data_IF_227619109592
#
_entry.id   IF_227619109592
#
_cell.length_a   1.000
_cell.length_b   1.000
_cell.length_c   1.000
_cell.angle_alpha   90.00
_cell.angle_beta   90.00
_cell.angle_gamma   90.00
#
_symmetry.space_group_name_H-M   'P 1'
#
loop_
_entity.id
_entity.type
_entity.pdbx_description
1 polymer ?
#
# COMPACT_ATOMS: atom_id res chain seq x y z
N UNK A 1 -18.76 -10.50 10.08
CA UNK A 1 -18.39 -9.17 9.71
C UNK A 1 -17.11 -9.32 9.41
N UNK A 2 -16.50 -10.15 9.90
CA UNK A 2 -14.57 -10.00 10.38
C UNK A 2 -14.43 -10.73 8.71
N UNK A 3 -15.26 -12.31 8.39
CA UNK A 3 -14.36 -13.13 7.26
C UNK A 3 -14.72 -12.20 5.89
N UNK A 4 -15.94 -11.63 5.96
CA UNK A 4 -15.91 -10.81 4.71
C UNK A 4 -15.17 -9.43 4.82
N UNK A 5 -14.64 -8.84 5.89
CA UNK A 5 -13.78 -7.92 5.83
C UNK A 5 -12.05 -8.27 5.37
N UNK A 6 -11.93 -10.05 5.42
CA UNK A 6 -10.84 -10.49 5.47
C UNK A 6 -10.90 -11.02 3.84
N UNK A 7 -12.04 -11.40 3.80
CA UNK A 7 -11.94 -11.40 1.87
C UNK A 7 -11.75 -10.24 0.83
N UNK A 8 -12.96 -9.07 1.21
CA UNK A 8 -12.49 -7.76 0.88
C UNK A 8 -11.07 -7.30 0.74
N UNK A 9 -10.19 -7.51 2.18
CA UNK A 9 -8.97 -6.95 2.22
C UNK A 9 -7.72 -7.71 1.36
N UNK A 10 -7.98 -9.17 1.47
CA UNK A 10 -7.63 -9.51 0.30
C UNK A 10 -7.49 -9.08 -1.03
N UNK A 11 -9.09 -9.25 -1.75
CA UNK A 11 -9.36 -8.57 -2.55
C UNK A 11 -8.39 -7.20 -3.12
N UNK A 12 -8.66 -6.00 -2.27
CA UNK A 12 -7.83 -4.96 -2.29
C UNK A 12 -6.44 -4.59 -2.44
N UNK A 13 -5.91 -6.14 -1.52
CA UNK A 13 -4.40 -6.09 -1.75
C UNK A 13 -3.95 -6.86 -3.34
N UNK A 14 -4.84 -7.41 -3.85
CA UNK A 14 -4.43 -8.06 -5.15
C UNK A 14 -5.01 -7.31 -6.49
N UNK A 15 -5.78 -6.33 -6.14
CA UNK A 15 -6.16 -5.09 -7.02
C UNK A 15 -4.73 -4.14 -7.15
N UNK A 16 -4.24 -3.92 -5.82
CA UNK A 16 -3.61 -2.92 -5.75
C UNK A 16 -2.27 -3.69 -6.13
N UNK A 17 -2.00 -5.25 -6.17
CA UNK A 17 -0.94 -5.45 -6.87
C UNK A 17 -0.57 -5.41 -8.21
N UNK A 18 -1.43 -4.77 -8.73
CA UNK A 18 -1.24 -4.75 -10.17
C UNK A 18 -0.76 -2.98 -10.45
N UNK A 19 -0.54 -2.17 -9.38
CA UNK A 19 0.21 -1.27 -9.64
C UNK A 19 1.10 -1.09 -10.14
N UNK A 20 2.11 -1.77 -9.68
CA UNK A 20 3.89 -2.47 -10.58
C UNK A 20 3.46 -2.40 -11.89
N UNK A 21 2.74 -3.43 -12.24
CA UNK A 21 2.18 -3.71 -13.99
C UNK A 21 2.21 -2.15 -14.43
N UNK A 22 1.20 -1.21 -13.94
CA UNK A 22 0.72 -0.47 -14.89
C UNK A 22 1.97 0.28 -14.93
N UNK A 23 2.53 0.90 -13.66
CA UNK A 23 3.90 2.00 -13.55
C UNK A 23 4.82 1.61 -14.77
N UNK A 24 4.96 0.16 -14.88
CA UNK A 24 6.21 -0.86 -15.69
C UNK A 24 5.33 -0.56 -17.40
N UNK A 25 4.18 -0.47 -17.62
CA UNK A 25 3.74 -0.04 -18.80
C UNK A 25 3.64 1.36 -19.24
N UNK A 26 3.62 2.23 -18.54
CA UNK A 26 3.55 3.46 -18.92
C UNK A 26 5.01 3.83 -18.95
N UNK A 27 4.79 5.06 -20.07
CA UNK A 27 6.55 5.35 -20.21
C UNK A 27 6.57 6.86 -19.41
N UNK A 28 5.55 7.18 -18.31
CA UNK A 28 6.00 8.35 -17.64
C UNK A 28 6.63 7.76 -16.33
N UNK A 29 7.01 9.14 -15.95
CA UNK A 29 7.62 9.24 -14.43
C UNK A 29 6.91 8.65 -13.80
N UNK A 30 7.23 7.44 -12.49
CA UNK A 30 6.12 6.79 -11.57
C UNK A 30 5.72 8.14 -10.62
N UNK A 31 5.90 9.44 -10.31
CA UNK A 31 5.39 10.33 -9.43
C UNK A 31 4.20 10.54 -10.59
N UNK A 32 4.69 10.89 -11.55
CA UNK A 32 3.30 11.44 -12.58
C UNK A 32 1.92 10.48 -12.71
N UNK A 33 2.46 9.18 -13.04
CA UNK A 33 1.22 7.79 -12.72
C UNK A 33 0.84 8.09 -10.93
N UNK A 34 1.56 8.14 -10.20
CA UNK A 34 0.91 8.24 -8.97
C UNK A 34 0.03 9.63 -8.39
N UNK A 35 0.76 10.64 -9.18
CA UNK A 35 -0.46 12.05 -9.34
C UNK A 35 -1.62 11.88 -10.24
N UNK A 36 -1.96 10.88 -11.00
CA UNK A 36 -2.49 10.98 -11.85
C UNK A 36 -3.12 9.59 -11.69
N UNK A 37 -3.10 8.98 -10.55
CA UNK A 37 -3.92 7.62 -10.02
C UNK A 37 -4.72 8.71 -9.21
N UNK A 38 -4.87 9.52 -8.34
CA UNK A 38 -5.33 10.48 -7.24
C UNK A 38 -6.20 11.30 -8.24
N UNK A 39 -5.66 11.96 -8.87
CA UNK A 39 -6.29 12.88 -9.93
C UNK A 39 -7.58 12.44 -10.28
N UNK A 40 -7.16 11.08 -11.33
CA UNK A 40 -8.56 11.01 -11.92
C UNK A 40 -9.80 9.95 -11.02
N UNK A 41 -9.25 9.71 -9.99
CA UNK A 41 -10.00 8.90 -8.62
C UNK A 41 -10.76 10.19 -8.07
N UNK A 42 -10.15 11.47 -8.00
CA UNK A 42 -10.92 12.62 -6.86
C UNK A 42 -12.30 12.56 -7.54
N UNK A 43 -12.83 13.06 -8.66
CA UNK A 43 -14.42 13.88 -9.01
C UNK A 43 -14.86 12.61 -8.42
N UNK A 44 -14.82 11.18 -8.73
CA UNK A 44 -15.52 10.14 -8.81
C UNK A 44 -15.92 10.08 -7.37
N UNK A 45 -14.45 9.92 -6.45
CA UNK A 45 -14.37 10.05 -4.86
C UNK A 45 -15.61 11.14 -4.49
N UNK A 46 -15.23 12.33 -4.81
CA UNK A 46 -15.86 13.45 -4.32
C UNK A 46 -17.33 13.23 -5.27
N UNK A 47 -17.83 13.03 -6.26
CA UNK A 47 -19.67 12.63 -6.17
C UNK A 47 -19.83 11.41 -4.81
N UNK A 48 -19.25 10.60 -5.04
CA UNK A 48 -19.43 9.59 -4.15
C UNK A 48 -19.94 10.28 -3.00
N UNK A 49 -19.10 10.93 -2.29
CA UNK A 49 -18.99 11.36 -0.95
C UNK A 49 -20.32 11.98 -0.94
N UNK A 50 -20.86 12.92 -1.86
CA UNK A 50 -22.17 13.89 -1.66
C UNK A 50 -23.16 12.55 -1.27
N UNK A 51 -23.21 11.87 -1.86
CA UNK A 51 -24.02 10.81 -2.06
C UNK A 51 -24.19 10.01 -0.52
N UNK A 52 -23.30 9.92 0.41
CA UNK A 52 -23.29 9.56 1.34
C UNK A 52 -24.64 10.36 2.35
N UNK A 53 -25.11 10.06 3.34
CA UNK A 53 -25.94 10.26 4.28
C UNK A 53 -25.05 11.01 5.25
N UNK A 54 -26.05 12.40 5.33
CA UNK A 54 -24.81 13.67 6.99
C UNK A 54 -25.33 12.66 7.91
N UNK A 55 -24.72 11.51 8.00
CA UNK A 55 -25.06 11.35 9.98
C UNK A 55 -23.92 12.27 10.54
N UNK A 56 -24.63 12.69 11.78
CA UNK A 56 -24.09 13.37 12.40
C UNK A 56 -22.76 12.80 12.95
N UNK A 57 -21.33 13.53 12.30
CA UNK A 57 -20.61 12.47 12.45
C UNK A 57 -19.29 13.82 13.56
N UNK A 58 -19.10 12.65 14.68
CA UNK A 58 -17.89 13.63 15.47
C UNK A 58 -17.23 14.42 14.42
N UNK A 59 -16.79 15.71 14.89
CA UNK A 59 -15.99 16.54 14.23
C UNK A 59 -14.40 15.95 13.54
N UNK A 60 -14.63 16.22 12.13
CA UNK A 60 -13.21 15.15 11.50
C UNK A 60 -12.26 15.87 12.13
N UNK A 61 -11.57 15.05 12.16
CA UNK A 61 -10.53 15.28 12.53
C UNK A 61 -9.62 15.22 11.37
N UNK A 62 -9.90 17.07 10.83
CA UNK A 62 -9.08 17.09 9.92
C UNK A 62 -7.67 17.16 10.02
N UNK A 63 -7.20 17.65 10.76
CA UNK A 63 -5.57 17.39 10.73
C UNK A 63 -4.89 15.87 10.38
N UNK A 64 -6.01 15.05 11.37
CA UNK A 64 -5.44 13.57 10.87
C UNK A 64 -5.74 12.84 9.56
N UNK A 65 -6.86 13.46 9.06
CA UNK A 65 -7.03 13.53 7.11
C UNK A 65 -5.83 13.65 6.50
N UNK A 66 -5.22 15.21 6.79
CA UNK A 66 -4.44 15.76 5.70
C UNK A 66 -3.43 14.72 6.22
N UNK A 67 -2.98 14.88 7.39
CA UNK A 67 -1.43 13.71 7.44
C UNK A 67 -1.77 12.59 7.46
N UNK A 68 -3.05 11.67 6.93
CA UNK A 68 -2.90 10.38 6.04
C UNK A 68 -2.48 10.56 4.53
N UNK A 69 -2.71 11.67 4.22
CA UNK A 69 -2.46 11.70 2.97
C UNK A 69 -1.49 12.59 2.90
N UNK A 70 -0.99 12.78 3.01
CA UNK A 70 0.81 13.10 3.53
C UNK A 70 1.65 12.10 3.72
N UNK A 71 1.26 11.43 4.33
CA UNK A 71 2.34 9.81 4.68
C UNK A 71 1.84 8.94 3.69
N UNK A 72 0.75 8.67 2.77
CA UNK A 72 1.08 8.45 1.74
C UNK A 72 1.61 8.93 0.51
N UNK A 73 1.59 10.05 0.42
CA UNK A 73 2.27 10.97 -0.70
C UNK A 73 3.85 10.93 -0.55
N UNK A 74 3.94 10.73 1.26
CA UNK A 74 5.54 10.80 1.51
C UNK A 74 6.26 8.89 1.09
N UNK A 75 5.23 7.89 1.35
CA UNK A 75 5.55 6.58 0.97
C UNK A 75 5.51 6.36 -0.61
N UNK A 76 4.83 6.68 -1.73
CA UNK A 76 4.63 6.80 -3.14
C UNK A 76 6.39 7.25 -3.38
N UNK A 77 6.62 8.70 -2.80
CA UNK A 77 8.09 9.71 -2.55
C UNK A 77 9.40 9.27 -2.53
N UNK A 78 9.09 8.40 -1.61
CA UNK A 78 10.42 7.49 -0.84
C UNK A 78 10.85 6.71 -1.61
N UNK A 79 9.73 5.71 -2.00
CA UNK A 79 9.61 4.01 -2.37
C UNK A 79 10.48 4.38 -3.79
N UNK A 80 10.40 5.70 -4.62
CA UNK A 80 10.16 5.66 -6.12
C UNK A 80 12.00 6.58 -5.95
N UNK A 81 12.14 6.92 -5.41
CA UNK A 81 13.42 7.70 -4.92
C UNK A 81 14.12 6.70 -4.04
N UNK A 82 13.88 5.68 -3.50
CA UNK A 82 14.53 4.46 -3.56
C UNK A 82 15.10 3.36 -4.62
N UNK A 83 13.93 3.18 -5.17
CA UNK A 83 13.84 2.40 -6.27
C UNK A 83 15.20 3.23 -7.85
N UNK A 84 15.46 4.39 -6.96
CA UNK A 84 16.23 5.18 -8.10
C UNK A 84 17.72 5.15 -7.37
N UNK A 85 18.41 4.88 -6.16
CA UNK A 85 19.49 5.11 -5.50
C UNK A 85 19.50 3.68 -4.80
N UNK A 86 19.33 2.60 -5.11
CA UNK A 86 19.35 0.62 -4.37
C UNK A 86 18.80 0.16 -6.03
N UNK A 87 18.75 -1.19 -5.94
CA UNK A 87 18.11 -1.96 -6.94
C UNK A 87 16.63 -2.11 -6.40
N UNK A 88 16.01 -2.33 -7.28
CA UNK A 88 13.86 -2.71 -7.02
C UNK A 88 14.38 -3.49 -5.93
N UNK A 89 14.78 -4.93 -6.05
CA UNK A 89 14.63 -5.57 -4.98
C UNK A 89 15.01 -4.93 -3.57
N UNK A 90 15.85 -4.40 -2.97
CA UNK A 90 16.32 -3.76 -2.00
C UNK A 90 15.14 -3.05 -1.37
N UNK A 91 14.43 -1.88 -2.33
CA UNK A 91 13.71 -1.12 -2.45
C UNK A 91 12.13 -1.68 -1.78
N UNK A 92 11.85 -2.89 -2.59
CA UNK A 92 10.73 -3.33 -2.53
C UNK A 92 10.62 -3.84 -1.21
N UNK A 93 11.88 -4.83 -0.92
CA UNK A 93 11.72 -5.85 0.45
C UNK A 93 11.78 -4.82 1.48
N UNK A 94 12.34 -3.58 1.52
CA UNK A 94 12.76 -2.86 2.94
C UNK A 94 10.99 -1.69 3.05
N UNK A 95 10.20 -1.76 1.33
CA UNK A 95 9.36 -1.11 2.02
C UNK A 95 8.46 -1.64 2.28
N UNK A 96 8.11 -2.94 2.19
CA UNK A 96 7.42 -4.33 2.93
C UNK A 96 7.82 -4.20 4.35
N UNK A 97 8.50 -3.86 4.96
CA UNK A 97 8.60 -3.84 6.56
C UNK A 97 7.72 -3.00 7.08
N UNK A 98 6.51 -2.55 6.28
CA UNK A 98 5.37 -1.64 6.98
C UNK A 98 4.88 -2.15 8.00
N UNK A 99 4.41 -3.92 8.25
CA UNK A 99 3.86 -4.93 9.44
C UNK A 99 4.97 -4.34 10.73
N UNK A 100 6.36 -3.78 10.72
CA UNK A 100 6.55 -3.88 11.92
C UNK A 100 6.49 -1.98 12.38
N UNK A 101 6.12 -1.69 11.74
CA UNK A 101 6.22 -0.39 12.16
C UNK A 101 4.98 0.11 12.59
N UNK A 102 3.61 -0.40 11.45
CA UNK A 102 2.66 -1.04 12.27
C UNK A 102 2.52 -1.48 13.67
N UNK A 103 3.17 -2.41 13.77
CA UNK A 103 2.89 -3.65 15.20
C UNK A 103 4.24 -2.46 16.39
N UNK A 104 4.70 -1.96 16.20
CA UNK A 104 5.52 -0.67 16.94
C UNK A 104 4.14 0.53 17.04
N UNK A 105 3.71 0.99 16.26
CA UNK A 105 2.91 2.13 16.21
C UNK A 105 1.62 1.39 17.23
N UNK A 106 0.90 0.16 17.10
CA UNK A 106 -0.40 -0.21 18.01
C UNK A 106 0.40 -0.29 19.36
N UNK A 107 1.43 -0.45 19.63
CA UNK A 107 2.13 -1.10 20.90
C UNK A 107 2.22 0.72 21.31
N UNK A 108 2.59 1.36 20.89
CA UNK A 108 2.89 2.79 21.50
C UNK A 108 2.06 3.59 22.01
N UNK A 109 0.85 3.46 20.87
CA UNK A 109 -0.53 4.33 20.45
C UNK A 109 -1.91 3.55 21.00
N UNK A 110 -1.87 2.27 21.50
CA UNK A 110 -3.04 1.59 21.76
C UNK A 110 -3.01 1.25 22.84
N UNK A 111 -1.79 0.73 23.16
CA UNK A 111 -1.64 0.48 24.46
C UNK A 111 -1.80 -1.06 24.79
N UNK A 112 -1.54 -1.69 23.30
CA UNK A 112 -1.54 -3.01 23.33
C UNK A 112 -0.69 -3.69 22.30
N UNK A 113 0.13 -4.88 22.99
CA UNK A 113 1.61 -5.51 22.96
C UNK A 113 0.84 -6.81 21.57
N UNK A 114 1.29 -6.72 20.45
CA UNK A 114 1.14 -7.77 19.31
C UNK A 114 1.18 -8.86 19.84
N UNK A 115 0.11 -10.01 19.81
CA UNK A 115 0.37 -11.09 20.08
C UNK A 115 1.83 -11.94 19.86
N UNK A 116 2.35 -12.95 20.56
CA UNK A 116 3.64 -13.52 20.20
C UNK A 116 3.07 -14.08 19.11
N UNK A 117 2.36 -14.47 18.71
CA UNK A 117 1.65 -15.19 17.07
C UNK A 117 1.18 -14.38 16.16
N UNK A 118 1.11 -12.67 16.24
CA UNK A 118 1.07 -11.71 15.15
C UNK A 118 2.54 -11.57 15.08
N UNK A 119 3.18 -11.56 16.22
CA UNK A 119 4.96 -11.53 15.46
C UNK A 119 5.50 -12.16 15.07
N UNK A 120 5.06 -13.30 15.45
CA UNK A 120 5.78 -14.38 14.45
C UNK A 120 5.08 -14.55 12.90
N UNK A 121 3.49 -14.58 13.02
CA UNK A 121 3.37 -14.42 11.43
C UNK A 121 3.48 -12.97 11.13
N UNK A 122 4.13 -11.68 11.17
CA UNK A 122 5.14 -11.11 10.77
C UNK A 122 6.12 -11.48 10.13
N UNK A 123 7.18 -12.25 11.25
CA UNK A 123 8.21 -12.55 11.28
C UNK A 123 8.52 -13.43 9.63
N UNK A 124 7.50 -14.65 9.53
CA UNK A 124 7.62 -15.78 8.39
C UNK A 124 7.15 -14.79 7.18
N UNK A 125 5.79 -13.74 7.02
CA UNK A 125 5.60 -13.34 6.03
C UNK A 125 6.89 -12.26 5.18
N UNK A 126 7.33 -11.59 6.70
CA UNK A 126 8.33 -10.63 6.07
C UNK A 126 9.87 -11.94 5.30
N UNK A 127 10.22 -13.03 6.02
CA UNK A 127 10.59 -13.96 5.43
C UNK A 127 10.51 -14.13 4.67
N UNK A 128 9.09 -14.49 3.83
CA UNK A 128 8.83 -14.43 2.55
C UNK A 128 8.97 -13.56 1.73
N UNK A 129 8.91 -12.54 2.30
CA UNK A 129 9.01 -11.49 0.95
C UNK A 129 10.73 -10.96 0.63
N UNK A 130 11.36 -11.35 1.92
CA UNK A 130 13.01 -11.81 1.82
C UNK A 130 13.20 -12.80 0.61
N UNK A 131 12.91 -14.12 0.83
CA UNK A 131 13.28 -15.28 -0.36
C UNK A 131 12.46 -14.80 -1.94
N UNK A 132 11.28 -13.82 -1.52
CA UNK A 132 10.65 -13.81 -3.15
C UNK A 132 11.39 -12.43 -4.08
N UNK A 133 12.40 -11.36 -2.78
CA UNK A 133 13.20 -10.72 -3.68
C UNK A 133 14.35 -11.41 -4.51
N UNK A 134 14.94 -12.78 -3.10
CA UNK A 134 15.66 -13.47 -3.49
C UNK A 134 17.30 -12.76 -3.77
N UNK A 135 18.07 -13.27 -4.55
CA UNK A 135 19.14 -12.85 -4.95
C UNK A 135 19.43 -12.12 -5.73
N UNK A 136 18.76 -11.03 -5.63
CA UNK A 136 18.65 -9.98 -6.27
C UNK A 136 19.06 -8.31 -5.25
N UNK A 137 18.84 -9.03 -4.12
CA UNK A 137 19.31 -8.21 -2.94
C UNK A 137 21.05 -7.78 -3.15
N UNK A 138 21.42 -6.64 -2.94
CA UNK A 138 22.70 -6.28 -3.07
C UNK A 138 22.90 -5.32 -2.31
N UNK A 139 24.04 -5.12 -1.83
CA UNK A 139 24.80 -4.39 -0.08
C UNK A 139 25.48 -3.27 -0.54
N UNK A 140 25.67 -1.91 0.06
CA UNK A 140 26.42 -1.04 -0.79
C UNK A 140 25.80 0.41 -0.90
N UNK A 141 24.56 0.34 -1.17
CA UNK A 141 23.29 1.21 -1.59
C UNK A 141 22.04 1.73 -0.28
N UNK A 142 23.53 2.49 0.49
CA UNK A 142 22.83 2.83 2.04
C UNK A 142 21.51 3.81 1.81
N UNK A 143 21.94 4.68 0.99
CA UNK A 143 21.03 5.98 1.16
C UNK A 143 19.57 5.15 0.49
N UNK A 144 19.54 4.54 -0.80
CA UNK A 144 18.38 3.78 -1.07
C UNK A 144 17.98 2.98 -0.25
N UNK A 145 18.40 1.94 0.75
CA UNK A 145 17.98 1.39 1.42
C UNK A 145 17.36 1.56 2.36
N UNK A 146 17.64 3.18 2.98
CA UNK A 146 17.41 3.68 4.69
C UNK A 146 16.10 4.65 3.70
N UNK A 147 15.86 4.91 2.43
CA UNK A 147 14.12 5.80 1.63
C UNK A 147 13.54 4.43 1.97
N UNK A 148 13.75 3.25 0.97
CA UNK A 148 12.90 2.25 1.16
C UNK A 148 12.08 1.76 2.95
N UNK A 149 13.44 2.00 3.83
CA UNK A 149 12.55 1.98 5.16
C UNK A 149 12.21 2.76 5.73
N UNK A 150 12.27 4.08 4.97
CA UNK A 150 11.71 5.18 5.38
C UNK A 150 10.18 5.51 4.90
N UNK A 151 10.07 4.74 3.40
CA UNK A 151 8.64 4.17 2.61
C UNK A 151 7.92 3.68 3.80
N UNK A 152 8.88 2.27 4.47
CA UNK A 152 8.06 1.74 5.05
C UNK A 152 7.43 2.31 6.65
N UNK A 153 8.11 3.07 7.19
CA UNK A 153 8.11 4.27 8.09
C UNK A 153 6.48 4.87 7.42
N UNK A 154 6.02 5.58 6.52
CA UNK A 154 5.39 6.62 6.32
C UNK A 154 3.91 5.52 5.66
N UNK A 155 4.28 4.59 5.58
CA UNK A 155 3.28 3.29 4.88
C UNK A 155 2.58 2.47 6.20
N UNK A 156 3.20 2.47 6.89
CA UNK A 156 2.60 2.13 8.66
C UNK A 156 2.50 3.08 9.24
N UNK A 157 2.59 4.33 9.08
CA UNK A 157 2.28 5.34 9.79
C UNK A 157 0.34 5.85 9.46
N UNK A 158 0.47 6.03 7.67
CA UNK A 158 -0.72 5.46 6.89
C UNK A 158 -1.42 4.76 7.39
N UNK A 159 -1.32 3.24 7.14
CA UNK A 159 -2.23 2.24 7.81
C UNK A 159 -3.01 2.40 9.09
N UNK A 160 -1.94 3.09 10.09
CA UNK A 160 -2.27 3.76 11.12
C UNK A 160 -3.77 4.72 11.61
N UNK A 161 -2.55 5.76 10.81
CA UNK A 161 -3.62 6.84 10.71
C UNK A 161 -5.39 6.19 9.71
N UNK A 162 -5.35 5.43 9.01
CA UNK A 162 -6.53 4.82 8.34
C UNK A 162 -7.56 4.15 9.03
N UNK A 163 -6.63 3.23 10.16
CA UNK A 163 -7.26 2.71 11.03
C UNK A 163 -8.31 3.24 11.94
N UNK A 164 -7.61 4.12 12.56
CA UNK A 164 -8.01 5.20 13.41
C UNK A 164 -9.30 6.36 13.06
N UNK A 165 -9.01 6.74 11.42
CA UNK A 165 -10.39 7.38 11.12
C UNK A 165 -11.53 6.76 10.35
N UNK A 166 -11.30 5.67 10.07
CA UNK A 166 -12.43 4.75 10.27
C UNK A 166 -12.93 4.07 11.35
N UNK A 167 -12.56 4.21 12.18
CA UNK A 167 -13.43 4.27 13.46
C UNK A 167 -14.39 5.27 13.00
N UNK A 168 -14.36 5.92 12.63
CA UNK A 168 -15.92 7.46 12.50
C UNK A 168 -16.03 7.96 11.52
N UNK A 169 -15.26 7.87 10.20
CA UNK A 169 -15.28 8.04 9.10
C UNK A 169 -15.84 7.07 8.29
N UNK A 170 -16.64 7.24 7.12
CA UNK A 170 -16.78 6.51 6.22
C UNK A 170 -15.60 6.44 4.97
N UNK A 171 -15.32 5.36 4.44
CA UNK A 171 -14.04 4.79 3.34
C UNK A 171 -13.66 5.83 2.58
N UNK A 172 -14.70 6.12 1.86
CA UNK A 172 -14.93 6.90 0.67
C UNK A 172 -14.41 8.73 0.94
N UNK A 173 -14.65 8.72 1.90
CA UNK A 173 -14.38 10.61 2.93
C UNK A 173 -12.77 10.50 2.82
N UNK A 174 -12.20 9.16 3.88
CA UNK A 174 -10.42 8.86 4.02
C UNK A 174 -10.33 9.14 2.55
N UNK A 175 -10.89 7.99 1.75
CA UNK A 175 -9.69 8.22 0.29
C UNK A 175 -9.52 9.02 -0.75
N UNK A 176 -10.74 10.48 -0.21
CA UNK A 176 -10.94 11.68 -1.06
C UNK A 176 -10.03 12.57 -0.55
N UNK A 177 -9.85 12.88 1.01
CA UNK A 177 -8.83 13.23 1.67
C UNK A 177 -7.59 12.81 1.34
N UNK A 178 -7.32 11.59 1.33
CA UNK A 178 -6.12 10.66 0.55
C UNK A 178 -5.64 11.31 -0.47
N UNK A 179 -6.63 10.73 -1.44
CA UNK A 179 -6.29 11.72 -3.25
C UNK A 179 -6.17 13.13 -3.35
N UNK A 180 -7.07 13.43 -2.67
CA UNK A 180 -6.38 14.86 -2.22
C UNK A 180 -5.44 15.81 -2.21
N UNK A 181 -5.01 15.21 -0.65
CA UNK A 181 -4.03 15.85 -0.61
C UNK A 181 -2.56 15.08 -1.04
N UNK A 182 -2.85 13.49 -1.25
CA UNK A 182 -1.66 12.89 -1.51
C UNK A 182 -1.15 13.19 -3.02
N UNK A 183 -2.53 13.63 -4.10
CA UNK A 183 -2.42 13.71 -5.34
C UNK A 183 -1.83 15.33 -5.54
N UNK A 184 -2.43 16.65 -4.45
CA UNK A 184 -1.71 17.86 -4.28
C UNK A 184 -0.24 17.38 -4.31
N UNK A 185 0.32 16.74 -3.44
CA UNK A 185 1.55 16.98 -2.97
C UNK A 185 2.20 16.30 -3.85
N UNK A 186 1.96 15.01 -4.55
CA UNK A 186 2.98 14.15 -5.77
C UNK A 186 2.78 15.77 -6.93
N UNK A 187 1.85 16.04 -7.45
CA UNK A 187 1.57 17.22 -8.37
C UNK A 187 2.61 18.39 -7.97
N UNK A 188 2.69 18.34 -6.77
CA UNK A 188 3.54 19.93 -6.46
C UNK A 188 5.16 19.07 -6.40
N UNK A 189 5.41 18.27 -5.95
CA UNK A 189 6.89 17.22 -6.49
C UNK A 189 7.21 17.08 -7.62
N UNK A 190 6.50 17.09 -8.50
CA UNK A 190 6.39 16.78 -9.84
C UNK A 190 6.87 18.30 -10.75
N UNK A 191 5.82 19.16 -10.33
CA UNK A 191 6.33 20.43 -10.81
C UNK A 191 7.46 20.75 -10.83
N UNK A 192 8.18 20.98 -9.14
CA UNK A 192 9.36 21.19 -8.29
C UNK A 192 10.60 20.55 -9.21
N UNK A 193 10.44 19.36 -9.29
CA UNK A 193 11.33 18.57 -9.80
C UNK A 193 11.49 18.79 -11.45
N UNK A 194 10.32 19.39 -11.93
CA UNK A 194 10.52 19.34 -13.36
C UNK A 194 10.02 18.14 -14.14
N UNK A 195 9.27 17.19 -13.54
CA UNK A 195 9.30 16.27 -14.09
C UNK A 195 7.55 16.59 -14.88
N UNK A 196 7.51 15.71 -16.48
CA UNK A 196 6.61 16.13 -17.03
C UNK A 196 5.12 15.27 -16.58
N UNK A 197 4.07 16.34 -16.12
CA UNK A 197 2.87 15.46 -15.76
C UNK A 197 1.79 14.93 -16.73
N UNK A 198 2.01 15.01 -18.14
CA UNK A 198 0.95 15.02 -19.43
C UNK A 198 1.69 13.59 -20.11
N UNK A 199 0.59 12.92 -20.55
CA UNK A 199 1.03 11.76 -20.70
C UNK A 199 0.71 11.78 -22.70
N UNK A 200 2.07 11.26 -23.09
CA UNK A 200 2.47 11.57 -24.37
C UNK A 200 1.53 10.45 -25.56
N UNK A 201 1.09 9.59 -24.88
CA UNK A 201 0.96 8.24 -25.83
C UNK A 201 -0.67 8.03 -25.15
N UNK A 202 -1.56 7.80 -26.30
CA UNK A 202 -3.05 6.96 -25.73
C UNK A 202 -3.37 6.21 -24.82
N UNK A 203 -2.12 5.24 -25.17
CA UNK A 203 -2.12 4.21 -24.18
C UNK A 203 -2.25 4.44 -22.70
N UNK A 204 -0.99 5.29 -21.92
CA UNK A 204 -0.99 5.50 -20.86
C UNK A 204 -2.41 6.43 -20.13
N UNK A 205 -2.93 7.09 -21.03
CA UNK A 205 -3.56 7.56 -20.69
C UNK A 205 -5.35 6.05 -19.85
N UNK A 206 -5.20 5.31 -20.65
CA UNK A 206 -6.10 4.32 -20.65
C UNK A 206 -5.47 3.29 -19.25
N UNK A 207 -4.25 3.31 -19.36
CA UNK A 207 -3.57 2.86 -17.93
C UNK A 207 -3.66 3.22 -17.15
N UNK A 208 -3.48 4.71 -17.21
CA UNK A 208 -4.43 5.89 -15.41
C UNK A 208 -5.72 5.63 -15.32
N UNK A 209 -6.16 5.46 -16.11
CA UNK A 209 -7.34 5.41 -16.07
C UNK A 209 -7.99 3.88 -15.11
N UNK A 210 -7.41 3.22 -15.64
CA UNK A 210 -7.33 1.34 -15.23
C UNK A 210 -6.50 1.66 -13.49
N UNK A 211 -5.49 2.32 -13.29
CA UNK A 211 -4.79 2.31 -11.77
C UNK A 211 -5.80 3.09 -11.18
N UNK A 212 -6.31 4.22 -11.68
CA UNK A 212 -7.37 5.17 -10.74
C UNK A 212 -8.51 4.19 -10.47
N UNK A 213 -9.22 3.66 -11.41
CA UNK A 213 -10.24 3.13 -11.23
C UNK A 213 -10.08 1.69 -10.10
N UNK A 214 -9.45 0.94 -10.89
CA UNK A 214 -9.28 -0.64 -10.11
C UNK A 214 -8.35 -0.68 -8.96
N UNK A 215 -7.28 0.46 -8.73
CA UNK A 215 -6.46 0.11 -8.02
C UNK A 215 -7.20 1.28 -6.93
N UNK A 216 -6.84 2.18 -7.20
CA UNK A 216 -6.96 3.22 -6.41
C UNK A 216 -9.15 3.52 -5.51
N UNK A 217 -9.67 3.45 -6.56
CA UNK A 217 -11.04 2.97 -6.12
C UNK A 217 -11.30 1.93 -5.30
N UNK A 218 -10.98 0.86 -6.20
CA UNK A 218 -11.16 -0.58 -6.09
C UNK A 218 -10.40 -1.32 -4.85
N UNK A 219 -9.07 -1.07 -5.18
CA UNK A 219 -7.99 -1.94 -4.31
C UNK A 219 -7.74 -1.01 -3.23
N UNK A 220 -7.47 0.37 -3.20
CA UNK A 220 -7.73 0.93 -2.33
C UNK A 220 -9.04 1.08 -1.39
N UNK A 221 -9.58 1.54 -2.10
CA UNK A 221 -11.10 1.49 -1.38
C UNK A 221 -11.38 0.22 -0.33
N UNK A 222 -11.15 -0.95 -1.02
CA UNK A 222 -11.70 -2.29 -0.09
C UNK A 222 -11.00 -2.11 0.60
N UNK A 223 -9.46 -2.08 1.22
CA UNK A 223 -8.67 -1.86 2.13
C UNK A 223 -9.19 -1.23 3.01
N UNK A 224 -8.98 -0.12 2.68
CA UNK A 224 -9.96 1.45 3.60
C UNK A 224 -10.77 1.26 4.22
N UNK A 225 -12.10 0.22 3.61
CA UNK A 225 -13.28 -0.36 4.13
C UNK A 225 -12.90 -1.51 5.36
N UNK A 226 -11.96 -2.25 4.70
CA UNK A 226 -11.58 -3.20 5.60
C UNK A 226 -11.08 -3.08 7.14
N UNK A 227 -9.82 -2.27 6.70
CA UNK A 227 -9.43 -1.85 8.03
C UNK A 227 -10.54 -1.18 9.59
N UNK A 228 -11.77 -1.07 8.80
CA UNK A 228 -12.77 -0.54 9.88
C UNK A 228 -12.98 -1.71 10.82
N UNK A 229 -12.72 -2.82 10.13
CA UNK A 229 -13.30 -4.00 10.99
C UNK A 229 -11.99 -5.43 11.26
N UNK A 230 -11.10 -4.65 11.08
CA UNK A 230 -9.40 -5.96 11.26
C UNK A 230 -8.52 -5.18 12.04
N UNK A 231 -7.98 -5.90 12.92
CA UNK A 231 -6.67 -5.36 13.48
C UNK A 231 -5.52 -4.70 12.88
N UNK A 232 -4.62 -3.78 12.96
CA UNK A 232 -4.02 -2.96 12.25
C UNK A 232 -2.91 -3.67 11.88
N UNK A 233 -2.46 -4.60 13.14
CA UNK A 233 -1.15 -6.05 12.47
C UNK A 233 -1.70 -7.10 11.52
N UNK A 234 -2.54 -7.28 12.04
CA UNK A 234 -3.14 -8.21 10.90
C UNK A 234 -3.44 -7.96 9.35
N UNK A 235 -4.22 -6.35 9.11
CA UNK A 235 -4.02 -6.27 8.12
C UNK A 235 -2.62 -5.92 7.39
N UNK A 236 -2.09 -5.06 8.19
CA UNK A 236 -0.67 -5.16 7.55
C UNK A 236 -0.07 -5.88 7.11
N UNK A 237 0.11 -7.48 7.88
CA UNK A 237 0.37 -8.65 7.43
C UNK A 237 -0.47 -9.35 5.85
N UNK A 238 -1.81 -8.95 5.86
CA UNK A 238 -2.93 -9.25 4.95
C UNK A 238 -2.06 -8.63 3.21
N UNK A 239 -1.48 -7.43 3.55
CA UNK A 239 -1.22 -6.32 2.48
C UNK A 239 0.19 -7.25 1.97
N UNK A 240 0.85 -8.02 1.77
CA UNK A 240 1.95 -8.33 1.95
C UNK A 240 1.80 -9.83 0.58
N UNK A 241 0.25 -9.63 0.26
CA UNK A 241 -0.20 -10.08 -0.95
C UNK A 241 0.34 -9.35 -1.66
N UNK A 242 0.42 -8.29 -1.65
CA UNK A 242 0.52 -7.20 -3.25
C UNK A 242 1.77 -7.49 -3.84
N UNK A 243 3.11 -7.75 -2.98
CA UNK A 243 3.78 -7.95 -3.86
C UNK A 243 4.28 -9.97 -4.44
N UNK A 244 3.54 -10.73 -3.66
CA UNK A 244 3.29 -11.65 -4.25
C UNK A 244 2.31 -11.64 -5.83
N UNK A 245 1.02 -10.66 -5.50
CA UNK A 245 0.46 -10.76 -6.85
C UNK A 245 1.64 -10.01 -7.93
N UNK A 246 2.16 -9.42 -7.37
CA UNK A 246 3.12 -8.29 -8.48
C UNK A 246 4.36 -9.51 -9.38
N UNK A 247 4.86 -10.05 -8.63
CA UNK A 247 5.95 -11.05 -9.07
C UNK A 247 5.12 -12.19 -9.97
N UNK A 248 3.82 -12.44 -9.41
CA UNK A 248 3.04 -13.93 -10.08
C UNK A 248 3.09 -13.01 -11.54
N UNK A 249 2.00 -11.58 -11.56
CA UNK A 249 2.17 -11.19 -12.75
C UNK A 249 2.91 -10.58 -13.72
N UNK A 250 3.91 -10.39 -13.05
CA UNK A 250 5.43 -10.03 -13.60
C UNK A 250 5.87 -10.92 -14.46
N UNK A 251 5.72 -12.60 -13.91
CA UNK A 251 6.09 -13.11 -14.70
C UNK A 251 5.32 -14.03 -15.51
N UNK A 252 4.01 -13.54 -15.35
CA UNK A 252 3.08 -13.82 -16.51
C UNK A 252 3.25 -13.02 -17.67
N UNK A 253 3.23 -12.07 -17.24
CA UNK A 253 3.02 -11.09 -18.14
C UNK A 253 4.54 -10.49 -19.44
N UNK A 254 5.52 -10.45 -18.46
CA UNK A 254 6.71 -9.96 -19.16
C UNK A 254 7.66 -11.06 -19.63
N UNK A 255 7.49 -11.76 -19.17
CA UNK A 255 8.79 -13.18 -20.01
C UNK A 255 9.66 -12.94 -19.05
N UNK A 256 9.95 -12.25 -17.89
CA UNK A 256 10.88 -12.34 -16.87
C UNK A 256 11.60 -13.40 -17.01
N UNK A 257 11.10 -14.59 -17.35
CA UNK A 257 12.02 -15.78 -16.68
C UNK A 257 10.84 -16.48 -15.95
N UNK A 258 10.76 -17.91 -15.64
CA UNK A 258 10.25 -18.44 -14.23
C UNK A 258 10.59 -17.92 -13.12
N UNK A 259 9.76 -18.01 -12.42
CA UNK A 259 9.76 -17.73 -10.94
C UNK A 259 10.67 -18.85 -10.45
N UNK A 260 11.97 -18.88 -9.84
CA UNK A 260 13.20 -19.02 -9.17
C UNK A 260 12.30 -20.17 -7.82
N UNK A 261 13.09 -21.22 -7.42
CA UNK A 261 12.75 -22.23 -6.20
C UNK A 261 12.39 -21.25 -5.25
N UNK A 262 12.65 -20.49 -4.90
CA UNK A 262 13.35 -19.39 -3.65
C UNK A 262 11.89 -18.85 -3.58
N UNK A 263 11.38 -18.07 -5.00
CA UNK A 263 10.59 -17.30 -5.19
C UNK A 263 9.00 -17.71 -4.67
N UNK A 264 9.00 -18.86 -5.36
CA UNK A 264 7.76 -19.86 -4.93
C UNK A 264 7.64 -20.32 -3.40
N UNK A 265 9.04 -20.94 -3.02
CA UNK A 265 8.83 -20.81 -1.34
C UNK A 265 8.61 -19.69 -0.71
N UNK A 266 9.39 -18.36 -1.43
CA UNK A 266 9.19 -16.68 -0.64
C UNK A 266 7.38 -16.44 -1.09
N UNK A 267 7.16 -16.65 -1.49
CA UNK A 267 4.91 -16.48 -1.72
C UNK A 267 4.14 -17.58 -1.02
N UNK A 268 4.80 -18.91 -0.66
CA UNK A 268 4.13 -19.49 -0.18
C UNK A 268 3.97 -19.22 1.79
N UNK A 269 5.46 -18.96 2.22
CA UNK A 269 5.79 -18.32 3.65
C UNK A 269 4.99 -16.93 3.83
N UNK A 270 5.03 -16.19 2.24
CA UNK A 270 3.88 -14.76 2.79
C UNK A 270 2.62 -15.17 2.69
N UNK A 271 1.90 -16.36 2.23
CA UNK A 271 0.35 -16.98 2.69
C UNK A 271 0.49 -17.67 4.13
N UNK A 272 1.31 -18.13 4.26
CA UNK A 272 1.38 -18.96 5.10
C UNK A 272 1.55 -18.05 6.73
N UNK A 273 2.49 -16.95 6.63
CA UNK A 273 2.30 -15.84 7.28
C UNK A 273 1.02 -15.21 7.62
N UNK A 274 0.07 -15.01 6.79
CA UNK A 274 -1.40 -14.53 6.55
C UNK A 274 -1.94 -15.88 7.19
N UNK A 275 -1.69 -16.59 7.39
CA UNK A 275 -2.95 -17.84 8.16
C UNK A 275 -2.09 -18.40 9.16
N UNK A 276 -1.06 -17.72 9.91
CA UNK A 276 -1.23 -17.44 11.40
C UNK A 276 -1.14 -16.16 11.45
N UNK A 277 -1.07 -14.94 11.13
CA UNK A 277 -2.18 -13.92 11.51
C UNK A 277 -3.45 -14.07 11.18
N UNK A 278 -3.89 -14.56 10.35
CA UNK A 278 -5.48 -14.68 10.97
C UNK A 278 -6.25 -15.44 12.06
N UNK A 279 -5.41 -16.70 12.42
CA UNK A 279 -4.89 -17.62 13.95
C UNK A 279 -4.97 -16.91 14.82
N UNK A 280 -4.20 -15.97 15.12
CA UNK A 280 -3.55 -14.45 15.62
C UNK A 280 -4.93 -13.79 16.04
N UNK A 281 -4.84 -13.53 15.44
CA UNK A 281 -6.46 -12.64 15.09
C UNK A 281 -8.10 -13.07 15.60
N UNK A 282 -8.08 -14.44 15.29
CA UNK A 282 -9.34 -14.98 15.98
C UNK A 282 -9.03 -15.46 18.02
N UNK A 283 -7.69 -15.87 18.12
CA UNK A 283 -7.38 -15.97 19.56
C UNK A 283 -7.51 -14.62 19.93
N UNK A 284 -7.68 -13.23 19.61
CA UNK A 284 -7.66 -12.15 20.52
C UNK A 284 -8.99 -11.52 20.34
N UNK A 285 -10.18 -12.20 19.95
CA UNK A 285 -11.87 -11.66 19.86
C UNK A 285 -12.55 -12.44 19.82
#
# INVERSE_FOLDING_TARGET
>A
MRQRAFLVLILGATLIGLVPIGVRLCEMHPLAVGFWRFALALPILWWWSRSLPKRGTSVPRRALLVLTGLLFACDIGCYFMAIRATTVANATLLSNCAPIFVALGVAATMGGVPSRLALLATAVALGGIALLVGERFETGHVLGDALGLVSAVFYGGYQLAVAALRRNQPAVRVMLWVAGVGGLALGVVCVIAGIPLMPTRGLDWAILAVLALVTQIGGQGAITWAMAHLAPVFSSVVLLVQPVVAAVLAWLLFADGWMGPWQIVGALLVLGGIVLARRAQADAG
#
